data_IF_855604412033
#
_entry.id   IF_855604412033
#
_cell.length_a   1.000
_cell.length_b   1.000
_cell.length_c   1.000
_cell.angle_alpha   90.00
_cell.angle_beta   90.00
_cell.angle_gamma   90.00
#
_symmetry.space_group_name_H-M   'P 1'
#
loop_
_entity.id
_entity.type
_entity.pdbx_description
1 polymer ?
#
# COMPACT_ATOMS: atom_id res chain seq x y z
N UNK A 1 -10.59 34.05 -9.91
CA UNK A 1 -10.55 33.09 -9.50
C UNK A 1 -9.31 32.33 -9.04
N UNK A 2 -8.56 32.62 -7.84
CA UNK A 2 -7.32 32.36 -8.18
C UNK A 2 -7.03 30.80 -8.12
N UNK A 3 -5.97 30.65 -8.93
CA UNK A 3 -5.27 29.70 -9.59
C UNK A 3 -4.84 28.76 -7.99
N UNK A 4 -5.30 27.37 -8.12
CA UNK A 4 -4.99 26.37 -6.63
C UNK A 4 -3.45 26.07 -7.52
N UNK A 5 -2.52 26.71 -7.25
CA UNK A 5 -1.30 25.99 -7.70
C UNK A 5 -1.31 25.33 -6.12
N UNK A 6 -0.92 23.87 -6.98
CA UNK A 6 -0.77 22.72 -5.79
C UNK A 6 0.56 22.48 -6.12
N UNK A 7 1.09 23.75 -5.42
CA UNK A 7 2.65 23.49 -4.88
C UNK A 7 2.84 22.22 -4.55
N UNK A 8 3.67 21.48 -5.56
CA UNK A 8 4.26 19.85 -5.40
C UNK A 8 5.15 20.55 -4.83
N UNK A 9 5.08 20.84 -3.25
CA UNK A 9 6.52 21.25 -2.42
C UNK A 9 7.25 20.13 -2.18
N UNK A 10 8.28 19.44 -2.38
CA UNK A 10 9.34 18.50 -2.17
C UNK A 10 9.20 18.87 -0.54
N UNK A 11 9.29 18.26 0.27
CA UNK A 11 9.65 18.32 2.07
C UNK A 11 10.88 17.56 1.85
N UNK A 12 11.92 18.24 2.60
CA UNK A 12 12.89 17.38 2.71
C UNK A 12 13.00 16.98 4.50
N UNK A 13 13.65 15.59 4.68
CA UNK A 13 13.54 14.88 5.73
C UNK A 13 15.59 14.41 5.40
N UNK A 14 15.21 14.80 6.36
CA UNK A 14 16.92 14.07 7.01
C UNK A 14 16.83 12.73 7.86
N UNK A 15 17.57 11.93 8.00
CA UNK A 15 17.30 11.08 8.45
C UNK A 15 18.97 9.99 8.68
N UNK A 16 18.84 9.38 9.71
CA UNK A 16 20.53 8.32 9.63
C UNK A 16 20.13 7.25 9.16
N UNK A 17 20.97 6.37 8.54
CA UNK A 17 21.03 5.01 8.84
C UNK A 17 22.62 4.44 8.75
N UNK A 18 22.22 2.98 8.95
CA UNK A 18 23.62 2.57 8.98
C UNK A 18 24.36 2.64 7.26
N UNK A 19 25.85 2.23 8.02
CA UNK A 19 26.85 1.94 6.51
C UNK A 19 26.13 1.18 5.49
N UNK A 20 25.88 -0.19 6.15
CA UNK A 20 25.26 -0.25 5.04
C UNK A 20 24.11 -0.54 3.90
N UNK A 21 23.36 0.19 4.68
CA UNK A 21 22.42 0.96 3.73
C UNK A 21 22.76 2.03 3.07
N UNK A 22 23.60 2.49 3.44
CA UNK A 22 24.14 3.89 2.37
C UNK A 22 25.05 3.05 1.49
N UNK A 23 25.66 2.17 1.71
CA UNK A 23 27.20 1.78 0.61
C UNK A 23 26.01 0.93 -0.57
N UNK A 24 24.82 0.32 -0.19
CA UNK A 24 23.58 -0.35 -1.06
C UNK A 24 22.71 0.70 -1.78
N UNK A 25 22.50 1.82 -0.84
CA UNK A 25 21.70 2.47 -2.20
C UNK A 25 23.14 3.41 -2.94
N UNK A 26 23.66 3.43 -2.40
CA UNK A 26 25.22 3.87 -3.34
C UNK A 26 25.11 3.28 -4.67
N UNK A 27 25.31 1.82 -3.92
CA UNK A 27 25.81 0.93 -5.34
C UNK A 27 24.40 1.17 -6.45
N UNK A 28 23.25 1.22 -5.63
CA UNK A 28 22.30 1.07 -6.79
C UNK A 28 21.87 2.22 -7.48
N UNK A 29 22.19 3.59 -6.67
CA UNK A 29 21.91 5.05 -7.57
C UNK A 29 23.11 5.17 -8.47
N UNK A 30 24.05 4.60 -8.46
CA UNK A 30 25.23 4.50 -9.61
C UNK A 30 24.88 3.46 -10.81
N UNK A 31 24.79 2.33 -10.50
CA UNK A 31 24.07 1.24 -11.21
C UNK A 31 22.50 1.78 -12.24
N UNK A 32 21.65 2.17 -11.58
CA UNK A 32 20.50 3.07 -12.50
C UNK A 32 20.34 4.57 -12.74
N UNK A 33 21.51 4.86 -12.16
CA UNK A 33 21.87 6.72 -12.69
C UNK A 33 20.98 7.40 -12.11
N UNK A 34 20.37 7.36 -10.84
CA UNK A 34 19.08 7.51 -10.16
C UNK A 34 19.53 8.21 -8.83
N UNK A 35 19.27 9.59 -8.53
CA UNK A 35 19.63 9.84 -7.28
C UNK A 35 19.03 9.06 -6.03
N UNK A 36 19.90 9.65 -4.68
CA UNK A 36 19.29 8.69 -3.47
C UNK A 36 18.32 9.10 -3.21
N UNK A 37 17.74 10.09 -3.67
CA UNK A 37 16.61 10.93 -2.92
C UNK A 37 14.85 10.00 -3.69
N UNK A 38 15.18 9.89 -5.44
CA UNK A 38 14.64 9.38 -5.86
C UNK A 38 14.17 7.74 -5.80
N UNK A 39 15.57 7.19 -5.21
CA UNK A 39 15.18 5.63 -4.73
C UNK A 39 14.43 5.64 -3.45
N UNK A 40 14.96 6.67 -2.52
CA UNK A 40 14.14 6.90 -1.01
C UNK A 40 13.04 6.82 -1.53
N UNK A 41 12.25 7.79 -2.15
CA UNK A 41 11.12 8.00 -2.04
C UNK A 41 10.25 6.76 -3.16
N UNK A 42 11.03 6.08 -3.60
CA UNK A 42 10.08 4.43 -4.25
C UNK A 42 9.84 3.74 -3.39
N UNK A 43 11.35 3.42 -2.49
CA UNK A 43 11.28 2.57 -1.56
C UNK A 43 10.18 2.39 -0.38
N UNK A 44 10.11 4.34 0.37
CA UNK A 44 8.96 4.91 1.17
C UNK A 44 7.25 4.40 0.73
N UNK A 45 7.33 5.07 -0.83
CA UNK A 45 5.81 4.58 -1.21
C UNK A 45 5.10 3.21 -1.24
N UNK A 46 6.90 2.26 -2.15
CA UNK A 46 6.12 0.78 -1.66
C UNK A 46 5.76 0.28 -0.78
N UNK A 47 6.56 0.38 0.75
CA UNK A 47 6.93 0.36 1.78
C UNK A 47 5.34 1.04 2.57
N UNK A 48 4.72 1.47 2.22
CA UNK A 48 3.50 2.17 2.43
C UNK A 48 2.56 1.70 1.52
N UNK A 49 2.49 1.50 0.36
CA UNK A 49 1.34 0.62 -0.40
C UNK A 49 1.61 -0.81 0.26
N UNK A 50 2.36 -0.93 0.88
CA UNK A 50 2.59 -2.75 1.08
C UNK A 50 1.58 -2.92 2.56
N UNK A 51 1.77 -1.97 3.19
CA UNK A 51 0.91 -1.75 4.54
C UNK A 51 -0.57 -1.47 4.25
N UNK A 52 -0.65 -0.78 3.64
CA UNK A 52 -2.14 -0.54 3.41
C UNK A 52 -2.52 -1.58 2.28
N UNK A 53 -2.11 -2.49 1.57
CA UNK A 53 -2.45 -3.54 1.17
C UNK A 53 -2.88 -4.37 2.08
N UNK A 54 -1.79 -5.04 3.15
CA UNK A 54 -2.26 -5.74 4.07
C UNK A 54 -3.12 -5.48 5.10
N UNK A 55 -3.56 -4.10 5.33
CA UNK A 55 -4.33 -3.67 5.92
C UNK A 55 -5.92 -3.83 5.03
N UNK A 56 -6.36 -3.51 4.00
CA UNK A 56 -7.34 -3.60 3.15
C UNK A 56 -7.68 -5.59 3.00
N UNK A 57 -6.35 -6.27 3.01
CA UNK A 57 -6.33 -7.91 2.72
C UNK A 57 -7.18 -8.53 4.08
N UNK A 58 -6.40 -7.98 5.64
CA UNK A 58 -6.93 -8.07 6.89
C UNK A 58 -8.44 -7.56 6.91
N UNK A 59 -8.99 -6.24 6.86
CA UNK A 59 -10.24 -5.95 6.47
C UNK A 59 -11.07 -6.70 5.90
N UNK A 60 -10.55 -6.34 4.96
CA UNK A 60 -11.74 -7.81 3.80
C UNK A 60 -11.95 -9.33 4.53
N UNK A 61 -10.59 -10.16 4.99
CA UNK A 61 -10.90 -11.15 5.74
C UNK A 61 -11.59 -10.99 7.06
N UNK A 62 -11.95 -9.70 7.48
CA UNK A 62 -13.03 -9.83 9.03
C UNK A 62 -14.35 -9.41 8.36
N UNK A 63 -14.36 -8.69 7.00
CA UNK A 63 -15.77 -8.59 6.72
C UNK A 63 -16.17 -9.82 6.14
N UNK A 64 -15.26 -10.79 5.46
CA UNK A 64 -15.82 -12.42 4.72
C UNK A 64 -15.92 -12.82 6.26
N UNK A 65 -15.29 -13.16 6.96
CA UNK A 65 -15.59 -14.06 8.38
C UNK A 65 -16.90 -13.19 9.04
N UNK A 66 -17.14 -12.10 9.55
CA UNK A 66 -18.79 -11.12 10.09
C UNK A 66 -19.73 -11.54 8.80
N UNK A 67 -19.67 -11.64 7.70
CA UNK A 67 -20.51 -11.91 7.01
C UNK A 67 -21.16 -13.40 6.14
N UNK A 68 -20.01 -14.41 7.22
CA UNK A 68 -20.70 -15.56 6.93
C UNK A 68 -21.67 -16.26 7.27
N UNK A 69 -22.16 -15.96 8.38
CA UNK A 69 -23.60 -16.30 8.59
C UNK A 69 -24.25 -15.78 7.64
N UNK A 70 -24.24 -14.68 7.31
CA UNK A 70 -25.43 -14.08 6.21
C UNK A 70 -25.57 -14.45 4.85
N UNK A 71 -24.15 -14.77 4.80
CA UNK A 71 -23.72 -15.39 3.27
C UNK A 71 -24.23 -17.11 2.98
N UNK A 72 -24.17 -17.53 4.47
CA UNK A 72 -24.42 -19.04 4.96
C UNK A 72 -25.75 -19.56 4.43
N UNK A 73 -26.81 -18.49 5.43
CA UNK A 73 -28.07 -17.88 5.15
C UNK A 73 -29.07 -18.33 3.62
N UNK A 74 -28.33 -16.79 3.28
CA UNK A 74 -28.41 -16.44 1.87
C UNK A 74 -28.24 -17.78 1.04
N UNK A 75 -27.28 -18.33 1.57
CA UNK A 75 -27.31 -19.69 0.34
C UNK A 75 -28.40 -21.00 0.55
N UNK A 76 -28.19 -20.65 1.96
CA UNK A 76 -29.36 -21.64 1.83
C UNK A 76 -31.11 -21.66 1.33
N UNK A 77 -31.27 -20.10 1.44
CA UNK A 77 -32.18 -19.66 0.59
C UNK A 77 -32.64 -19.75 -0.40
N UNK A 78 -31.54 -18.94 -0.77
CA UNK A 78 -31.32 -19.71 -2.64
C UNK A 78 -31.53 -20.99 -3.01
N UNK A 79 -30.78 -21.94 -2.59
CA UNK A 79 -30.99 -23.24 -2.52
C UNK A 79 -32.17 -23.64 -2.76
N UNK A 80 -33.33 -23.53 -1.40
CA UNK A 80 -34.61 -23.64 -1.55
C UNK A 80 -35.50 -23.22 -2.51
N UNK A 81 -35.02 -21.97 -3.07
CA UNK A 81 -35.71 -21.17 -4.19
C UNK A 81 -35.39 -22.16 -5.54
N UNK A 82 -34.54 -22.54 -5.89
CA UNK A 82 -34.15 -23.45 -7.26
C UNK A 82 -34.90 -24.95 -7.19
N UNK A 83 -35.93 -24.86 -5.99
CA UNK A 83 -37.11 -26.49 -5.94
C UNK A 83 -38.19 -26.42 -5.74
N UNK A 84 -38.55 -25.04 -6.22
CA UNK A 84 -40.32 -24.77 -6.47
C UNK A 84 -39.90 -24.63 -8.64
#
# INVERSE_FOLDING_TARGET
MPSVQEENKKERMSFFINSDLSDKISKISKQTKLPVSEIARKALQNYIDKIEKEKIEDELEAGYKANYDYYLKTQEEWKNADKE
#
